data_IF_045973203484
#
_entry.id   IF_045973203484
#
_cell.length_a   1.000
_cell.length_b   1.000
_cell.length_c   1.000
_cell.angle_alpha   90.00
_cell.angle_beta   90.00
_cell.angle_gamma   90.00
#
_symmetry.space_group_name_H-M   'P 1'
#
loop_
_entity.id
_entity.type
_entity.pdbx_description
1 polymer ?
#
# COMPACT_ATOMS: atom_id res chain seq x y z
N UNK A 1 21.35 -30.17 31.13
CA UNK A 1 22.73 -29.79 29.54
C UNK A 1 21.92 -30.25 28.23
N UNK A 2 20.70 -31.51 28.49
CA UNK A 2 20.32 -31.84 27.11
C UNK A 2 19.72 -30.63 25.92
N UNK A 3 19.11 -29.99 26.98
CA UNK A 3 17.86 -28.95 26.18
C UNK A 3 19.40 -28.15 25.02
N UNK A 4 19.77 -27.71 25.58
CA UNK A 4 20.83 -27.58 24.58
C UNK A 4 21.89 -27.95 22.67
N UNK A 5 21.91 -29.41 23.19
CA UNK A 5 22.21 -29.74 22.14
C UNK A 5 21.31 -30.07 21.49
N UNK A 6 19.85 -30.02 21.45
CA UNK A 6 18.71 -30.14 20.84
C UNK A 6 18.52 -29.07 20.08
N UNK A 7 18.82 -27.75 20.52
CA UNK A 7 18.71 -26.37 19.99
C UNK A 7 19.33 -26.16 18.85
N UNK A 8 20.75 -26.84 19.29
CA UNK A 8 21.78 -26.74 17.94
C UNK A 8 21.55 -27.36 16.80
N UNK A 9 21.25 -28.99 17.20
CA UNK A 9 20.40 -29.50 15.91
C UNK A 9 19.39 -29.01 15.44
N UNK A 10 18.46 -28.54 15.59
CA UNK A 10 17.55 -27.37 15.05
C UNK A 10 18.04 -26.38 14.33
N UNK A 11 18.68 -25.77 14.82
CA UNK A 11 19.39 -24.20 14.33
C UNK A 11 20.22 -25.07 12.69
N UNK A 12 20.99 -26.19 13.12
CA UNK A 12 21.68 -26.64 11.80
C UNK A 12 21.00 -27.37 10.34
N UNK A 13 19.92 -27.56 11.50
CA UNK A 13 18.69 -28.35 10.00
C UNK A 13 17.78 -26.74 9.43
N UNK A 14 17.50 -26.07 10.22
CA UNK A 14 16.98 -24.85 9.71
C UNK A 14 18.22 -24.06 8.36
N UNK A 15 19.19 -24.18 8.91
CA UNK A 15 20.41 -23.26 8.08
C UNK A 15 21.25 -24.04 7.08
N UNK A 16 20.72 -25.25 7.13
CA UNK A 16 21.00 -26.21 5.60
C UNK A 16 19.99 -26.27 4.51
N UNK A 17 18.54 -25.54 5.67
CA UNK A 17 17.53 -25.89 4.49
C UNK A 17 17.50 -24.52 3.89
N UNK A 18 17.68 -23.42 4.58
CA UNK A 18 17.96 -21.81 3.90
C UNK A 18 18.82 -22.26 2.77
N UNK A 19 19.87 -22.80 2.95
CA UNK A 19 21.27 -22.33 1.95
C UNK A 19 20.78 -23.06 0.40
N UNK A 20 19.82 -24.28 0.68
CA UNK A 20 19.37 -25.24 -0.53
C UNK A 20 18.40 -23.88 -1.75
N UNK A 21 17.91 -22.86 -1.26
CA UNK A 21 16.69 -22.17 -2.20
C UNK A 21 17.57 -21.32 -2.82
N UNK A 22 18.80 -20.97 -2.72
CA UNK A 22 19.38 -19.98 -3.34
C UNK A 22 20.45 -20.53 -4.64
N UNK A 23 20.20 -21.51 -5.20
CA UNK A 23 20.89 -22.31 -6.22
C UNK A 23 20.35 -23.10 -7.04
N UNK A 24 19.12 -22.15 -8.16
CA UNK A 24 19.30 -22.63 -9.73
C UNK A 24 18.50 -21.73 -10.53
N UNK A 25 18.83 -20.76 -11.08
CA UNK A 25 18.35 -20.77 -12.57
C UNK A 25 19.60 -19.50 -13.30
N UNK A 26 20.73 -20.21 -13.51
CA UNK A 26 21.42 -19.22 -14.74
C UNK A 26 21.71 -20.21 -15.62
N UNK A 27 21.03 -20.36 -16.68
CA UNK A 27 21.76 -21.28 -17.77
C UNK A 27 20.64 -20.69 -19.08
N UNK A 28 20.76 -19.86 -20.29
CA UNK A 28 20.78 -20.06 -21.59
C UNK A 28 20.78 -18.91 -22.32
N UNK A 29 22.29 -18.73 -23.12
CA UNK A 29 22.56 -17.86 -24.22
C UNK A 29 23.08 -18.68 -25.24
N UNK A 30 22.93 -18.02 -25.98
CA UNK A 30 23.69 -18.07 -28.03
C UNK A 30 22.56 -19.43 -28.66
N UNK A 31 21.99 -18.98 -29.69
CA UNK A 31 22.91 -18.53 -30.75
C UNK A 31 22.30 -18.01 -32.00
N UNK A 32 22.38 -17.63 -32.36
CA UNK A 32 21.65 -16.98 -34.20
C UNK A 32 22.83 -17.49 -35.27
N UNK A 33 22.61 -17.72 -36.69
CA UNK A 33 21.87 -16.93 -37.50
C UNK A 33 21.29 -17.74 -38.32
N UNK A 34 20.18 -16.68 -39.13
CA UNK A 34 19.45 -17.04 -40.85
C UNK A 34 19.28 -16.05 -41.66
N UNK A 35 19.89 -15.98 -42.65
CA UNK A 35 19.80 -14.83 -43.19
C UNK A 35 18.42 -14.91 -44.86
N UNK A 36 17.87 -14.42 -44.97
CA UNK A 36 17.87 -13.91 -46.62
C UNK A 36 16.41 -13.13 -46.67
N UNK A 37 17.08 -11.57 -47.72
CA UNK A 37 16.18 -11.43 -49.00
C UNK A 37 15.32 -10.18 -48.33
N UNK A 38 15.67 -9.06 -49.16
CA UNK A 38 14.45 -7.57 -49.44
C UNK A 38 13.55 -8.22 -50.35
N UNK A 39 12.97 -7.53 -51.17
CA UNK A 39 12.44 -6.52 -51.96
C UNK A 39 12.11 -5.28 -51.66
N UNK A 40 12.78 -4.12 -52.26
CA UNK A 40 12.69 -2.35 -52.26
C UNK A 40 11.54 -1.84 -53.40
N UNK A 41 11.12 -1.18 -53.71
CA UNK A 41 10.20 -0.40 -52.84
C UNK A 41 9.04 0.79 -53.74
N UNK A 42 8.06 1.03 -53.08
CA UNK A 42 6.77 1.84 -54.26
C UNK A 42 6.98 2.84 -53.17
N UNK A 43 7.01 3.91 -53.29
CA UNK A 43 6.54 5.54 -53.15
C UNK A 43 5.56 5.70 -53.71
N UNK A 44 4.66 6.28 -52.60
CA UNK A 44 3.40 7.78 -53.10
C UNK A 44 2.99 8.18 -51.97
N UNK A 45 3.30 9.46 -51.67
CA UNK A 45 2.43 10.97 -51.15
C UNK A 45 1.85 10.83 -50.06
N UNK A 46 2.22 11.82 -48.94
CA UNK A 46 1.47 12.59 -48.02
C UNK A 46 0.56 13.40 -48.54
N UNK A 47 -0.70 13.87 -48.16
CA UNK A 47 -0.80 14.64 -46.85
C UNK A 47 -1.66 14.70 -46.46
N UNK A 48 -2.03 15.23 -44.63
CA UNK A 48 -1.73 16.50 -44.68
C UNK A 48 -1.69 16.47 -43.31
N UNK A 49 -0.47 17.47 -42.25
CA UNK A 49 -0.92 17.48 -41.01
C UNK A 49 -2.16 17.93 -40.17
N UNK A 50 -2.44 17.25 -39.18
CA UNK A 50 -3.17 17.75 -38.08
C UNK A 50 -2.66 17.90 -36.82
N UNK A 51 -2.02 19.03 -36.86
CA UNK A 51 -1.58 19.47 -34.93
C UNK A 51 -2.39 19.36 -34.24
N UNK A 52 -2.78 18.35 -33.41
CA UNK A 52 -3.12 17.69 -32.14
C UNK A 52 -2.17 17.86 -31.01
N UNK A 53 -2.43 19.33 -30.32
CA UNK A 53 -1.46 20.09 -29.49
C UNK A 53 -1.24 18.56 -28.13
N UNK A 54 0.37 18.12 -27.90
CA UNK A 54 1.50 17.54 -27.57
C UNK A 54 0.85 18.01 -26.02
N UNK A 55 -0.27 17.85 -25.30
CA UNK A 55 0.15 17.63 -24.09
C UNK A 55 0.58 15.93 -23.74
N UNK A 56 1.75 16.72 -22.88
CA UNK A 56 2.67 15.96 -22.57
C UNK A 56 1.97 14.64 -21.84
N UNK A 57 1.69 13.43 -22.35
CA UNK A 57 1.66 12.61 -22.22
C UNK A 57 2.51 12.02 -21.23
N UNK A 58 2.07 12.34 -19.50
CA UNK A 58 2.96 11.93 -18.51
C UNK A 58 2.47 10.21 -18.49
N UNK A 59 3.67 9.52 -18.61
CA UNK A 59 3.96 8.13 -19.30
C UNK A 59 3.37 7.72 -17.21
N UNK A 60 1.83 7.69 -17.51
CA UNK A 60 1.57 6.52 -16.32
C UNK A 60 1.81 5.29 -15.92
N UNK A 61 1.89 4.76 -14.67
CA UNK A 61 1.77 3.86 -14.56
C UNK A 61 0.75 2.43 -14.97
N UNK A 62 1.25 1.57 -15.90
CA UNK A 62 0.41 0.68 -16.20
C UNK A 62 -0.06 0.05 -15.41
N UNK A 63 -1.86 -0.43 -15.59
CA UNK A 63 -2.17 -1.63 -14.77
C UNK A 63 -1.48 -2.78 -14.17
N UNK A 64 -0.89 -3.35 -15.06
CA UNK A 64 -0.12 -4.71 -14.33
C UNK A 64 1.27 -4.05 -13.58
N UNK A 65 1.84 -3.25 -13.24
CA UNK A 65 2.45 -2.44 -12.45
C UNK A 65 2.06 -2.22 -11.49
N UNK A 66 0.81 -1.51 -11.28
CA UNK A 66 0.20 -0.89 -10.16
C UNK A 66 0.00 -1.96 -9.53
N UNK A 67 -1.09 -3.40 -9.98
CA UNK A 67 -1.23 -4.60 -9.55
C UNK A 67 -0.36 -5.52 -8.82
N UNK A 68 1.17 -4.84 -9.61
CA UNK A 68 2.46 -5.79 -8.52
C UNK A 68 3.16 -5.24 -7.50
N UNK A 69 2.44 -3.65 -7.60
CA UNK A 69 2.48 -2.82 -6.78
C UNK A 69 1.70 -3.23 -5.57
N UNK A 70 0.62 -3.24 -5.69
CA UNK A 70 -0.50 -3.55 -4.68
C UNK A 70 -0.38 -5.00 -4.09
N UNK A 71 0.28 -5.92 -4.82
CA UNK A 71 0.45 -7.25 -4.50
C UNK A 71 1.67 -7.27 -3.31
N UNK A 72 2.54 -6.13 -4.13
CA UNK A 72 3.73 -6.00 -2.57
C UNK A 72 3.50 -5.28 -1.53
N UNK A 73 2.86 -4.12 -1.64
CA UNK A 73 2.00 -3.75 -0.04
C UNK A 73 1.11 -4.46 1.00
N UNK A 74 0.64 -5.60 0.17
CA UNK A 74 -0.06 -6.19 0.44
C UNK A 74 0.69 -7.35 1.84
N UNK A 75 1.66 -7.79 1.06
CA UNK A 75 2.76 -8.73 1.51
C UNK A 75 3.73 -7.94 2.86
N UNK A 76 3.60 -6.29 2.77
CA UNK A 76 4.62 -5.63 3.58
C UNK A 76 3.67 -5.30 4.74
N UNK A 77 2.24 -5.04 4.41
CA UNK A 77 1.36 -4.99 5.26
C UNK A 77 0.77 -5.91 6.40
N UNK A 78 1.29 -7.33 5.80
CA UNK A 78 0.96 -8.91 6.40
C UNK A 78 1.37 -8.78 8.06
N UNK A 79 2.55 -8.63 8.27
CA UNK A 79 2.69 -8.75 9.86
C UNK A 79 2.52 -7.24 10.55
N UNK A 80 2.01 -6.24 10.34
CA UNK A 80 1.44 -5.16 11.14
C UNK A 80 2.87 -4.47 11.13
N UNK A 81 3.91 -4.47 10.77
CA UNK A 81 5.63 -3.61 11.13
C UNK A 81 5.80 -3.75 9.67
N UNK A 82 6.20 -2.23 9.13
CA UNK A 82 7.38 -2.10 8.00
C UNK A 82 8.80 -2.18 8.49
N UNK A 83 9.50 -3.14 8.13
CA UNK A 83 10.32 -3.35 8.29
C UNK A 83 11.78 -2.38 7.64
N UNK A 84 12.56 -2.72 7.54
CA UNK A 84 14.07 -1.56 6.71
C UNK A 84 14.00 -2.43 5.43
N UNK A 85 13.87 -3.56 5.17
CA UNK A 85 14.23 -4.73 5.00
C UNK A 85 13.50 -4.65 3.48
N UNK A 86 11.97 -4.56 3.92
CA UNK A 86 10.55 -4.16 2.93
C UNK A 86 10.83 -3.27 2.57
N UNK A 87 11.22 -2.12 3.04
CA UNK A 87 11.53 -0.25 2.68
C UNK A 87 12.53 -0.42 2.05
N UNK A 88 13.31 -1.46 1.62
CA UNK A 88 14.33 -1.50 0.40
C UNK A 88 14.05 -2.38 -0.64
N UNK A 89 12.81 -3.53 -0.28
CA UNK A 89 12.22 -3.78 -1.42
C UNK A 89 11.11 -2.97 -2.37
N UNK A 90 10.43 -2.45 -1.64
CA UNK A 90 9.56 -1.37 -1.92
C UNK A 90 10.48 0.00 -2.58
N UNK A 91 11.46 0.66 -1.91
CA UNK A 91 12.48 1.33 -3.06
C UNK A 91 13.67 1.16 -3.87
N UNK A 92 13.10 -0.50 -3.60
CA UNK A 92 14.26 -0.63 -5.19
C UNK A 92 13.05 -1.37 -6.45
N UNK A 93 11.88 -1.03 -6.41
CA UNK A 93 10.55 -1.46 -7.11
C UNK A 93 10.46 -0.36 -7.61
N UNK A 94 10.23 1.18 -6.89
CA UNK A 94 10.33 2.48 -7.32
C UNK A 94 11.51 2.20 -8.20
N UNK A 95 12.58 2.28 -7.87
CA UNK A 95 13.67 2.28 -8.81
C UNK A 95 13.76 1.30 -10.33
N UNK A 96 12.97 0.20 -10.11
CA UNK A 96 12.60 0.05 -11.30
C UNK A 96 11.68 0.27 -12.49
N UNK A 97 10.58 1.21 -11.84
CA UNK A 97 9.78 1.88 -12.44
C UNK A 97 9.23 3.28 -12.53
N UNK A 98 10.73 3.85 -13.12
CA UNK A 98 10.87 5.41 -13.09
C UNK A 98 9.00 6.32 -13.05
N UNK A 99 8.19 6.07 -14.34
CA UNK A 99 7.02 6.20 -14.32
C UNK A 99 5.94 6.42 -12.91
N UNK A 100 6.22 5.35 -12.04
CA UNK A 100 5.47 5.37 -11.02
C UNK A 100 6.04 6.65 -10.25
N UNK A 101 7.06 7.15 -9.80
CA UNK A 101 7.43 8.61 -9.40
C UNK A 101 6.56 9.48 -9.39
N UNK A 102 6.67 9.82 -10.88
CA UNK A 102 5.31 10.51 -11.74
C UNK A 102 3.93 10.61 -11.60
N UNK A 103 3.78 9.39 -11.18
CA UNK A 103 1.99 8.93 -10.89
C UNK A 103 1.34 9.56 -10.09
N UNK A 104 0.30 10.16 -10.03
CA UNK A 104 -0.37 10.90 -9.26
C UNK A 104 -0.75 10.11 -7.96
N UNK A 105 -0.98 8.46 -8.07
CA UNK A 105 -1.12 7.67 -7.30
C UNK A 105 -0.06 7.02 -6.41
N UNK A 106 1.12 7.01 -6.76
CA UNK A 106 2.16 6.31 -5.76
C UNK A 106 3.35 7.52 -5.80
N UNK A 107 3.28 8.73 -6.67
CA UNK A 107 4.53 9.96 -6.09
C UNK A 107 4.80 10.28 -4.77
N UNK A 108 3.73 10.35 -3.92
CA UNK A 108 3.93 10.53 -2.65
C UNK A 108 4.48 9.37 -2.02
N UNK A 109 3.95 8.02 -2.20
CA UNK A 109 4.57 7.09 -1.68
C UNK A 109 5.98 6.64 -1.78
N UNK A 110 6.74 7.28 -2.83
CA UNK A 110 7.98 7.37 -3.69
C UNK A 110 8.66 8.02 -3.64
N UNK A 111 8.20 9.28 -3.16
CA UNK A 111 8.94 10.60 -2.51
C UNK A 111 9.38 10.06 -1.31
N UNK A 112 8.16 9.73 -0.09
CA UNK A 112 8.18 9.07 1.25
C UNK A 112 9.52 8.47 1.50
N UNK A 113 9.37 6.93 0.58
CA UNK A 113 10.42 5.76 0.71
C UNK A 113 11.73 6.15 0.12
N UNK A 114 11.96 7.24 -0.73
CA UNK A 114 13.35 8.05 -1.11
C UNK A 114 14.05 8.30 0.15
N UNK A 115 12.96 9.31 0.59
CA UNK A 115 13.41 10.68 1.54
C UNK A 115 14.23 9.38 3.26
N UNK A 116 13.29 8.62 3.61
CA UNK A 116 13.64 7.81 4.98
C UNK A 116 14.24 6.60 4.68
N UNK A 117 14.75 6.58 3.51
CA UNK A 117 16.06 5.33 3.25
C UNK A 117 17.19 6.56 3.09
N UNK A 118 17.16 7.66 2.97
CA UNK A 118 18.45 8.52 1.85
C UNK A 118 19.74 8.03 3.61
N UNK A 119 19.34 7.84 4.75
CA UNK A 119 20.16 7.64 5.74
C UNK A 119 20.37 6.20 5.87
N UNK A 120 19.53 5.61 5.54
CA UNK A 120 19.88 4.07 5.49
C UNK A 120 19.38 3.07 6.70
N UNK A 121 18.45 4.44 7.44
CA UNK A 121 18.15 3.97 8.81
C UNK A 121 16.22 3.88 8.90
N UNK A 122 15.70 3.20 9.08
CA UNK A 122 14.47 3.43 9.25
C UNK A 122 13.59 3.17 10.31
N UNK A 123 13.61 4.14 11.01
CA UNK A 123 12.78 4.47 12.43
C UNK A 123 11.73 3.59 12.52
N UNK A 124 10.51 4.04 14.22
CA UNK A 124 9.44 3.85 14.03
C UNK A 124 8.42 4.78 13.63
N UNK A 125 9.09 5.95 13.46
CA UNK A 125 8.05 6.94 12.71
C UNK A 125 7.80 6.68 11.61
N UNK A 126 9.09 6.39 10.93
CA UNK A 126 9.01 6.40 9.28
C UNK A 126 8.52 5.46 8.94
N UNK A 127 8.27 4.50 9.46
CA UNK A 127 7.83 2.71 9.72
C UNK A 127 6.42 3.04 9.85
N UNK A 128 6.15 3.86 10.62
CA UNK A 128 4.38 4.18 10.86
C UNK A 128 4.23 4.84 9.52
N UNK A 129 4.51 5.65 9.37
CA UNK A 129 4.34 6.65 8.23
C UNK A 129 3.94 6.11 6.85
N UNK A 130 5.22 5.41 6.74
CA UNK A 130 4.97 4.49 5.75
C UNK A 130 3.77 3.24 5.26
N UNK A 131 3.86 2.63 6.58
CA UNK A 131 2.64 1.54 6.77
C UNK A 131 1.65 2.26 6.45
N UNK A 132 1.12 3.72 6.81
CA UNK A 132 0.18 4.49 6.86
C UNK A 132 -0.36 4.17 5.48
N UNK A 133 0.42 4.90 4.41
CA UNK A 133 0.71 5.83 2.79
C UNK A 133 0.52 4.26 2.30
N UNK A 134 1.18 3.03 2.56
CA UNK A 134 0.71 1.66 1.72
C UNK A 134 -0.54 1.41 2.00
N UNK A 135 -0.96 1.61 3.45
CA UNK A 135 -2.71 1.56 3.40
C UNK A 135 -3.50 1.66 2.69
N UNK A 136 -3.34 3.67 2.49
CA UNK A 136 -3.86 4.52 1.54
C UNK A 136 -3.44 4.02 -0.26
N UNK A 137 -2.67 3.78 -0.40
CA UNK A 137 -1.97 2.78 -1.69
C UNK A 137 -3.64 1.76 -2.38
N UNK A 138 -3.18 0.45 -0.85
CA UNK A 138 -4.11 -0.01 -1.38
C UNK A 138 -5.64 -0.16 -1.44
N UNK A 139 -5.97 0.65 -0.47
CA UNK A 139 -7.87 1.39 -0.31
C UNK A 139 -7.84 2.11 -1.78
N UNK A 140 -6.94 3.09 -2.72
CA UNK A 140 -6.99 3.24 -3.69
C UNK A 140 -7.36 2.59 -4.87
N UNK A 141 -6.18 1.21 -4.74
CA UNK A 141 -6.68 0.40 -5.68
C UNK A 141 -7.69 -0.39 -6.02
N UNK A 142 -8.34 -0.76 -4.90
CA UNK A 142 -9.28 -2.00 -4.57
C UNK A 142 -10.65 -1.29 -4.92
N UNK A 143 -10.63 0.51 -4.64
CA UNK A 143 -11.76 0.94 -4.78
C UNK A 143 -11.79 1.35 -6.55
N UNK A 144 -10.49 1.48 -6.97
CA UNK A 144 -10.67 1.54 -8.76
C UNK A 144 -11.14 0.12 -9.48
N UNK A 145 -10.38 -1.12 -9.09
CA UNK A 145 -10.72 -2.35 -9.48
C UNK A 145 -12.33 -2.46 -9.52
N UNK A 146 -12.76 -2.64 -8.18
CA UNK A 146 -14.47 -2.67 -7.72
C UNK A 146 -15.45 -1.95 -8.78
N UNK A 147 -14.69 -0.09 -9.34
CA UNK A 147 -16.01 0.52 -10.09
C UNK A 147 -15.49 0.05 -11.60
N UNK A 148 -14.20 -0.52 -12.00
CA UNK A 148 -14.19 -1.27 -13.56
C UNK A 148 -15.12 -2.94 -13.24
N UNK A 149 -15.00 -3.50 -12.82
CA UNK A 149 -15.98 -4.81 -12.18
C UNK A 149 -17.45 -4.13 -12.28
N UNK A 150 -17.86 -4.81 -13.50
CA UNK A 150 -19.24 -4.55 -14.04
C UNK A 150 -20.05 -4.93 -12.73
N UNK A 151 -21.25 -3.84 -12.27
CA UNK A 151 -21.70 -4.38 -11.24
C UNK A 151 -22.69 -5.56 -10.79
N UNK A 152 -21.86 -6.37 -9.64
CA UNK A 152 -22.25 -7.29 -8.83
C UNK A 152 -22.96 -6.46 -7.96
N UNK A 153 -24.61 -6.97 -8.22
CA UNK A 153 -25.70 -6.71 -6.90
C UNK A 153 -24.68 -6.86 -5.75
N UNK A 154 -24.40 -5.92 -5.20
CA UNK A 154 -24.42 -5.94 -3.45
C UNK A 154 -25.50 -5.40 -2.84
N UNK A 155 -25.68 -6.04 -1.51
CA UNK A 155 -27.22 -5.84 -0.76
C UNK A 155 -26.59 -4.34 -0.53
N UNK A 156 -27.68 -3.99 -0.83
CA UNK A 156 -27.84 -2.52 -0.21
C UNK A 156 -26.70 -1.92 1.05
N UNK A 157 -25.88 -1.05 0.90
CA UNK A 157 -25.87 -0.62 2.03
C UNK A 157 -26.82 0.10 2.86
N UNK A 158 -27.05 -0.66 3.91
CA UNK A 158 -27.93 -0.15 4.86
C UNK A 158 -27.51 1.05 5.40
N UNK A 159 -28.46 2.29 4.71
CA UNK A 159 -27.95 3.73 4.74
C UNK A 159 -27.92 3.93 6.70
N UNK A 160 -26.15 3.90 6.95
CA UNK A 160 -25.87 4.82 8.24
C UNK A 160 -25.76 6.54 8.15
N UNK A 161 -26.23 6.90 8.72
CA UNK A 161 -27.04 8.08 8.74
C UNK A 161 -25.49 9.66 8.93
N UNK A 162 -25.03 10.22 7.88
CA UNK A 162 -24.56 11.24 7.94
C UNK A 162 -24.15 11.72 8.65
N UNK A 163 -23.28 11.81 9.81
CA UNK A 163 -23.08 12.90 10.49
C UNK A 163 -22.40 14.01 10.12
N UNK A 164 -22.86 15.20 10.51
CA UNK A 164 -21.68 16.21 9.83
C UNK A 164 -21.66 16.96 10.98
N UNK A 165 -20.27 17.12 11.74
CA UNK A 165 -19.90 18.05 12.58
C UNK A 165 -18.37 18.46 12.45
N UNK A 166 -18.23 19.94 12.62
CA UNK A 166 -17.42 21.15 12.60
C UNK A 166 -16.46 21.06 13.53
N UNK A 167 -15.22 20.93 12.94
CA UNK A 167 -13.83 21.20 14.22
C UNK A 167 -14.33 21.59 15.83
N UNK A 168 -13.91 21.39 16.39
CA UNK A 168 -12.74 21.40 17.67
C UNK A 168 -12.79 20.75 18.53
N UNK A 169 -11.70 20.03 18.77
CA UNK A 169 -10.64 19.24 19.66
C UNK A 169 -10.14 18.30 19.61
N UNK A 170 -9.39 18.05 18.27
CA UNK A 170 -9.39 17.70 17.86
C UNK A 170 -9.39 15.80 17.53
N UNK A 171 -8.67 15.45 19.24
CA UNK A 171 -8.56 14.00 19.32
C UNK A 171 -8.87 13.77 20.69
N UNK A 172 -9.37 14.24 21.46
CA UNK A 172 -9.88 14.13 23.05
C UNK A 172 -11.29 12.88 23.03
N UNK A 173 -11.29 12.30 22.07
CA UNK A 173 -12.16 11.36 21.57
C UNK A 173 -11.83 9.61 21.98
N UNK A 174 -10.18 9.78 21.70
CA UNK A 174 -9.20 8.86 21.44
C UNK A 174 -9.45 8.31 23.25
N UNK A 175 -9.48 8.90 23.86
CA UNK A 175 -9.78 8.02 25.31
C UNK A 175 -10.61 7.93 25.75
N UNK A 176 -11.73 8.00 25.14
CA UNK A 176 -12.81 7.15 25.27
C UNK A 176 -13.26 5.65 24.49
N UNK A 177 -12.34 5.47 23.60
CA UNK A 177 -12.35 4.13 22.63
C UNK A 177 -11.65 3.09 23.47
N UNK A 178 -12.95 1.98 23.86
CA UNK A 178 -12.20 1.03 24.28
C UNK A 178 -11.50 -0.38 22.95
N UNK A 179 -10.39 -0.78 23.74
CA UNK A 179 -9.14 -1.67 22.85
C UNK A 179 -10.33 -3.00 23.00
N UNK A 180 -10.20 -3.20 22.07
CA UNK A 180 -11.42 -4.71 21.51
C UNK A 180 -12.76 -4.43 21.49
N UNK A 181 -12.94 -2.90 20.84
CA UNK A 181 -14.81 -2.97 20.44
C UNK A 181 -14.44 -2.50 19.11
N UNK A 182 -15.82 -2.85 18.61
CA UNK A 182 -15.77 -3.04 17.14
C UNK A 182 -16.45 -0.54 16.79
N UNK A 183 -15.79 -0.74 16.04
CA UNK A 183 -16.11 0.72 15.49
C UNK A 183 -16.06 0.80 14.15
N UNK A 184 -17.15 1.50 13.93
CA UNK A 184 -17.58 2.53 12.51
C UNK A 184 -16.90 3.56 12.54
N UNK A 185 -15.75 3.77 11.55
CA UNK A 185 -15.42 5.24 11.59
C UNK A 185 -15.06 5.67 10.05
N UNK A 186 -15.56 7.20 9.64
CA UNK A 186 -15.12 7.48 8.54
C UNK A 186 -13.40 8.19 8.49
N UNK A 187 -12.61 7.45 7.86
CA UNK A 187 -10.95 7.94 7.26
C UNK A 187 -10.85 8.97 5.99
N UNK A 188 -10.42 9.70 6.20
CA UNK A 188 -10.05 10.70 5.19
C UNK A 188 -8.43 10.14 4.76
N UNK A 189 -8.27 9.78 3.48
CA UNK A 189 -6.55 9.38 2.59
C UNK A 189 -5.85 10.37 2.66
N UNK A 190 -4.85 9.95 2.74
CA UNK A 190 -3.79 11.64 1.83
C UNK A 190 -4.36 12.04 0.62
N UNK A 191 -4.89 11.34 -0.06
CA UNK A 191 -5.54 12.49 -1.23
C UNK A 191 -6.26 13.07 -0.76
N UNK A 192 -6.84 13.01 0.42
CA UNK A 192 -8.21 13.74 0.84
C UNK A 192 -9.40 13.37 0.36
N UNK A 193 -9.80 11.69 0.33
CA UNK A 193 -10.98 10.97 -0.14
C UNK A 193 -11.46 10.26 1.07
N UNK A 194 -12.51 10.51 1.66
CA UNK A 194 -12.80 9.37 2.94
C UNK A 194 -13.66 8.30 2.27
N UNK A 195 -13.32 7.83 3.31
CA UNK A 195 -14.17 5.95 2.83
C UNK A 195 -14.62 5.81 4.67
N UNK A 196 -15.37 4.92 4.36
CA UNK A 196 -15.72 4.03 5.35
C UNK A 196 -15.18 3.11 5.97
N UNK A 197 -14.83 2.91 7.39
CA UNK A 197 -14.07 1.65 7.63
C UNK A 197 -14.94 0.87 8.75
N UNK A 198 -14.80 -0.52 8.94
CA UNK A 198 -15.22 -1.24 9.92
C UNK A 198 -14.29 -1.95 10.56
N UNK A 199 -13.82 -1.34 12.16
CA UNK A 199 -12.53 -1.61 12.63
C UNK A 199 -12.84 -2.56 14.10
N UNK A 200 -11.51 -3.11 14.72
CA UNK A 200 -12.04 -3.61 15.83
C UNK A 200 -10.78 -2.83 16.53
N UNK A 201 -10.81 -2.17 17.34
CA UNK A 201 -9.74 -1.52 17.59
C UNK A 201 -8.79 -2.30 19.13
N UNK A 202 -7.24 -2.33 18.71
CA UNK A 202 -6.25 -3.15 18.84
C UNK A 202 -5.60 -2.08 20.18
N UNK A 203 -4.90 -0.92 19.55
CA UNK A 203 -4.12 -0.35 20.35
C UNK A 203 -4.29 1.15 19.45
N UNK A 204 -4.02 2.16 20.62
CA UNK A 204 -3.47 3.54 19.84
C UNK A 204 -2.13 3.92 20.41
N UNK A 205 -1.22 4.31 19.37
CA UNK A 205 -0.36 4.77 19.49
C UNK A 205 0.35 6.51 19.41
N UNK A 206 1.28 7.35 19.59
CA UNK A 206 2.00 8.45 19.73
C UNK A 206 3.33 7.98 19.39
N UNK A 207 3.51 8.93 18.33
CA UNK A 207 4.79 9.08 17.46
C UNK A 207 5.94 10.00 18.64
N UNK A 208 6.88 10.07 18.02
CA UNK A 208 8.19 11.15 18.42
C UNK A 208 7.36 12.71 18.24
N UNK A 209 7.03 12.65 17.42
CA UNK A 209 6.38 13.63 17.18
C UNK A 209 5.15 14.42 17.26
N UNK A 210 4.55 13.55 17.81
CA UNK A 210 3.23 13.81 18.52
C UNK A 210 1.52 13.46 17.90
N UNK A 211 1.95 12.88 16.78
CA UNK A 211 1.16 12.44 15.68
C UNK A 211 0.60 11.06 16.31
N UNK A 212 -0.88 10.99 16.80
CA UNK A 212 -1.64 9.41 17.25
C UNK A 212 -1.83 8.86 16.05
N UNK A 213 -1.65 7.20 16.45
CA UNK A 213 -1.77 6.16 15.06
C UNK A 213 -3.02 5.80 15.96
N UNK A 214 -3.78 4.72 15.55
CA UNK A 214 -4.86 3.91 15.82
C UNK A 214 -4.66 2.83 14.67
N UNK A 215 -4.12 1.59 15.62
CA UNK A 215 -3.97 0.14 15.46
C UNK A 215 -5.01 -0.73 15.82
N UNK A 216 -5.93 -0.88 14.53
CA UNK A 216 -6.75 -1.77 14.59
C UNK A 216 -6.90 -2.89 13.49
N UNK A 217 -7.47 -4.10 14.00
CA UNK A 217 -7.81 -4.88 12.41
C UNK A 217 -8.98 -4.69 11.63
N UNK A 218 -8.93 -4.35 10.27
CA UNK A 218 -10.00 -3.58 9.79
C UNK A 218 -10.50 -4.65 8.91
N UNK A 219 -11.98 -5.14 9.14
CA UNK A 219 -12.63 -6.17 8.93
C UNK A 219 -13.25 -6.34 7.53
N UNK A 220 -13.15 -5.02 6.81
CA UNK A 220 -13.38 -4.98 5.12
C UNK A 220 -11.86 -5.69 4.66
N UNK A 221 -10.62 -5.30 5.05
CA UNK A 221 -9.43 -5.89 4.29
C UNK A 221 -9.37 -7.46 5.20
N UNK A 222 -9.64 -7.83 5.72
CA UNK A 222 -9.72 -9.01 7.15
C UNK A 222 -7.95 -9.01 7.53
N UNK A 223 -7.24 -7.90 7.88
CA UNK A 223 -6.24 -7.51 8.30
C UNK A 223 -5.82 -6.56 9.11
N UNK A 224 -4.87 -6.49 9.47
CA UNK A 224 -4.07 -5.03 10.75
C UNK A 224 -3.79 -4.13 9.68
N UNK A 225 -4.51 -2.99 10.35
CA UNK A 225 -4.08 -1.58 9.62
C UNK A 225 -3.78 -0.37 10.52
N UNK A 226 -2.96 0.33 10.40
CA UNK A 226 -2.72 1.54 11.12
C UNK A 226 -3.26 2.67 10.49
N UNK A 227 -3.66 3.67 11.02
CA UNK A 227 -4.44 5.15 10.70
C UNK A 227 -3.88 5.51 11.64
N UNK A 228 -3.54 6.96 10.69
CA UNK A 228 -3.55 8.36 11.70
C UNK A 228 -4.81 9.18 12.36
N UNK A 229 -4.66 9.35 13.15
CA UNK A 229 -6.26 9.81 14.19
C UNK A 229 -6.37 10.86 13.49
N UNK A 230 -5.55 11.79 13.25
CA UNK A 230 -6.13 13.45 12.58
C UNK A 230 -6.68 13.24 11.15
N UNK A 231 -6.79 11.90 10.60
CA UNK A 231 -7.79 11.37 9.23
C UNK A 231 -8.93 11.29 9.92
N UNK A 232 -9.07 10.47 10.94
CA UNK A 232 -10.57 10.13 11.32
C UNK A 232 -11.20 10.95 11.56
N UNK A 233 -12.49 11.54 10.45
CA UNK A 233 -13.75 12.41 10.46
C UNK A 233 -14.47 12.21 11.17
N UNK A 234 -14.79 11.29 11.66
CA UNK A 234 -15.95 10.79 12.85
C UNK A 234 -15.89 9.18 12.87
N UNK A 235 -16.02 8.40 14.19
CA UNK A 235 -16.10 7.29 14.41
C UNK A 235 -17.31 7.45 15.86
N UNK A 236 -17.55 5.91 15.39
CA UNK A 236 -19.06 5.39 16.09
C UNK A 236 -18.67 3.72 16.94
N UNK A 237 -18.85 3.49 18.01
CA UNK A 237 -19.24 2.54 18.72
C UNK A 237 -20.29 1.58 18.07
N UNK A 238 -20.36 0.13 17.40
CA UNK A 238 -21.48 -0.53 16.63
C UNK A 238 -21.98 -1.19 17.74
N UNK A 239 -21.48 -1.09 19.43
CA UNK A 239 -22.41 -2.27 20.06
C UNK A 239 -22.86 -1.09 20.61
N UNK A 240 -22.48 0.52 21.20
CA UNK A 240 -23.34 1.02 22.38
C UNK A 240 -23.83 2.32 21.57
N UNK A 241 -23.50 2.59 20.13
CA UNK A 241 -24.00 3.60 19.34
C UNK A 241 -23.64 5.13 19.42
N UNK A 242 -22.49 5.04 20.44
CA UNK A 242 -21.47 6.16 20.61
C UNK A 242 -21.21 6.93 19.46
N UNK A 243 -21.19 7.84 19.26
CA UNK A 243 -20.76 8.72 18.43
C UNK A 243 -19.62 9.53 18.56
N UNK A 244 -18.51 9.59 18.17
CA UNK A 244 -17.20 10.38 18.70
C UNK A 244 -17.08 11.35 17.37
N UNK A 245 -16.66 12.52 17.21
CA UNK A 245 -16.29 13.34 16.05
C UNK A 245 -15.46 14.77 16.93
#
# INVERSE_FOLDING_TARGET
>A
MEWLVLGLIVFAIYWVRKSKKTMHNTEKVAVTPSKKTAPAPTTKVTPKKSITPETAEVETLTPRREKALYNLANKILEDDIVDLEESKKLRAWFKRYPESKEDPRTKELAATVELYLEDKVLDNDEALHLFVLLTDFCDGFEEREQANEKPKKKPAPTSGKRINIEKSSGLSFLNELEPGAQYFMNYKDAAGKVSDREIVLRKIEQNASGDTYVKAFCLMRNSIRTFRADRITGICNVDTGEAFV
#
